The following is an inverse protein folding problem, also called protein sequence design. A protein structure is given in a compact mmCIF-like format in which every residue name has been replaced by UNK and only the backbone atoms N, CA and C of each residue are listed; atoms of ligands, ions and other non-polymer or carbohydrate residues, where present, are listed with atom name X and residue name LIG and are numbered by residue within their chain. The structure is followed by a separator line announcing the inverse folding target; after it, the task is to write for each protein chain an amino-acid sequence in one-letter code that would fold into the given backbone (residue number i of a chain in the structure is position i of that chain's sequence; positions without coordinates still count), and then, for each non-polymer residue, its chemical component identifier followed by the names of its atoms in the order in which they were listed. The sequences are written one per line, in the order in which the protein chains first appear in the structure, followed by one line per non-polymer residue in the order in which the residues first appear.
data_IF_932850533297
#
_entry.id   IF_932850533297
#
_cell.length_a   1.000
_cell.length_b   1.000
_cell.length_c   1.000
_cell.angle_alpha   90.00
_cell.angle_beta   90.00
_cell.angle_gamma   90.00
#
_symmetry.space_group_name_H-M   'P 1'
#
loop_
_entity.id
_entity.type
_entity.pdbx_description
1 polymer ?
#
# COMPACT_ATOMS: atom_id res chain seq x y z
N UNK A 1 11.23 -10.51 -2.96
CA UNK A 1 10.07 -10.44 -3.29
C UNK A 1 9.89 -12.13 -2.97
N UNK A 2 9.20 -11.73 -2.41
CA UNK A 2 8.50 -12.99 -1.61
C UNK A 2 7.17 -13.43 -1.78
N UNK A 3 6.56 -14.65 -2.67
CA UNK A 3 5.54 -15.17 -2.34
C UNK A 3 4.40 -15.17 -0.89
N UNK A 4 3.46 -14.52 -0.60
CA UNK A 4 2.78 -14.83 0.51
C UNK A 4 1.08 -14.80 -0.17
N UNK A 5 0.48 -15.62 0.90
CA UNK A 5 -1.04 -15.64 0.60
C UNK A 5 -1.71 -14.20 1.51
N UNK A 6 -2.36 -13.45 0.74
CA UNK A 6 -3.29 -12.25 1.00
C UNK A 6 -5.05 -13.23 1.06
N UNK A 7 -5.51 -12.62 2.34
CA UNK A 7 -6.57 -12.96 2.14
C UNK A 7 -7.27 -11.68 2.05
N UNK A 8 -8.61 -11.63 1.24
CA UNK A 8 -9.60 -10.48 1.20
C UNK A 8 -10.56 -11.04 2.43
N UNK A 9 -10.81 -10.38 3.30
CA UNK A 9 -12.05 -10.47 4.63
C UNK A 9 -13.21 -9.72 4.27
N UNK A 10 -14.44 -10.66 4.95
CA UNK A 10 -15.51 -10.20 4.23
C UNK A 10 -16.90 -10.63 5.25
N UNK A 11 -18.33 -9.88 5.37
CA UNK A 11 -19.28 -10.76 5.84
C UNK A 11 -20.01 -11.85 4.98
N UNK A 12 -19.86 -11.48 4.09
CA UNK A 12 -20.35 -12.57 3.13
C UNK A 12 -19.57 -13.53 2.22
N UNK A 13 -19.60 -14.27 0.99
CA UNK A 13 -18.53 -14.91 0.18
C UNK A 13 -17.62 -13.94 -0.68
N UNK A 14 -16.83 -13.96 -0.77
CA UNK A 14 -15.46 -12.57 -1.84
C UNK A 14 -16.28 -13.06 -3.13
N UNK A 15 -16.56 -11.93 -3.89
CA UNK A 15 -16.62 -11.86 -5.29
C UNK A 15 -15.27 -11.96 -5.62
N UNK A 16 -14.89 -12.32 -6.52
CA UNK A 16 -13.72 -11.52 -7.09
C UNK A 16 -13.94 -10.41 -7.82
N UNK A 17 -12.81 -8.83 -7.69
CA UNK A 17 -13.06 -7.65 -8.42
C UNK A 17 -13.77 -8.33 -10.01
N UNK A 18 -14.16 -7.13 -10.71
CA UNK A 18 -14.77 -7.55 -12.28
C UNK A 18 -13.45 -7.58 -12.84
N UNK A 19 -12.41 -6.58 -12.58
CA UNK A 19 -10.91 -6.66 -13.08
C UNK A 19 -10.49 -7.59 -13.30
N UNK A 20 -10.43 -8.66 -12.35
CA UNK A 20 -9.66 -9.99 -12.24
C UNK A 20 -11.05 -11.30 -13.24
N UNK A 21 -11.95 -10.80 -13.38
CA UNK A 21 -13.06 -12.05 -14.20
C UNK A 21 -12.49 -12.27 -15.59
N UNK A 22 -11.24 -11.23 -15.95
CA UNK A 22 -11.04 -11.22 -17.42
C UNK A 22 -9.42 -11.91 -17.30
N UNK A 23 -9.13 -12.59 -16.15
CA UNK A 23 -7.69 -13.07 -15.90
C UNK A 23 -8.40 -14.16 -14.84
N UNK A 24 -9.19 -15.25 -14.65
CA UNK A 24 -8.80 -15.50 -13.38
C UNK A 24 -7.56 -16.58 -13.08
N UNK A 25 -7.07 -17.04 -14.70
CA UNK A 25 -5.95 -17.91 -13.80
C UNK A 25 -4.63 -17.47 -13.57
N UNK A 26 -4.68 -15.82 -13.70
CA UNK A 26 -3.53 -14.74 -12.88
C UNK A 26 -4.18 -15.01 -11.08
N UNK A 27 -5.05 -15.19 -10.67
CA UNK A 27 -5.96 -14.65 -9.53
C UNK A 27 -6.49 -16.17 -9.08
N UNK A 28 -5.85 -16.77 -9.06
CA UNK A 28 -6.58 -18.52 -8.48
C UNK A 28 -7.24 -17.97 -6.87
N UNK A 29 -8.17 -17.78 -6.84
CA UNK A 29 -8.51 -17.21 -5.54
C UNK A 29 -9.42 -18.62 -4.83
N UNK A 30 -9.00 -18.80 -3.77
CA UNK A 30 -9.46 -20.19 -2.82
C UNK A 30 -10.37 -19.75 -2.22
N UNK A 31 -11.95 -20.04 -1.77
CA UNK A 31 -12.52 -19.22 -0.66
C UNK A 31 -12.45 -20.74 0.31
N UNK A 32 -13.13 -19.50 1.66
CA UNK A 32 -13.47 -20.02 2.98
C UNK A 32 -14.61 -19.39 3.34
N UNK A 33 -15.40 -20.06 3.90
CA UNK A 33 -16.56 -20.10 4.76
C UNK A 33 -16.49 -19.96 6.13
N UNK A 34 -17.82 -20.10 7.19
CA UNK A 34 -17.27 -19.97 8.56
C UNK A 34 -16.76 -21.03 9.12
N UNK A 35 -15.61 -20.71 9.95
CA UNK A 35 -14.91 -21.66 11.01
C UNK A 35 -13.66 -22.40 9.57
N UNK A 36 -13.68 -22.09 8.21
CA UNK A 36 -12.36 -22.83 7.51
C UNK A 36 -10.68 -21.46 7.50
N UNK A 37 -11.16 -20.57 8.41
CA UNK A 37 -10.24 -19.57 8.55
C UNK A 37 -9.80 -19.03 9.82
N UNK A 38 -8.66 -18.42 10.24
CA UNK A 38 -8.37 -17.93 11.68
C UNK A 38 -8.79 -16.79 11.79
N UNK A 39 -9.33 -16.13 10.77
CA UNK A 39 -9.84 -14.70 11.01
C UNK A 39 -11.56 -14.71 12.05
N UNK A 40 -11.77 -13.26 12.37
CA UNK A 40 -12.89 -13.52 13.13
C UNK A 40 -13.89 -13.25 12.25
N UNK A 41 -14.35 -13.06 10.91
CA UNK A 41 -15.07 -12.62 10.04
C UNK A 41 -15.60 -13.94 9.44
N UNK A 42 -16.89 -13.90 8.77
CA UNK A 42 -17.69 -15.51 8.67
C UNK A 42 -17.10 -16.06 7.37
N UNK A 43 -16.72 -15.02 6.10
CA UNK A 43 -16.26 -15.29 5.16
C UNK A 43 -14.72 -14.89 4.92
N UNK A 44 -14.01 -15.77 4.02
CA UNK A 44 -12.59 -15.44 3.76
C UNK A 44 -12.42 -15.54 1.90
N UNK A 45 -11.39 -14.78 1.33
CA UNK A 45 -10.84 -15.56 0.21
C UNK A 45 -9.26 -15.08 -0.19
N UNK A 46 -8.58 -16.47 0.25
CA UNK A 46 -6.94 -15.69 -0.34
C UNK A 46 -6.99 -15.94 -1.82
N UNK A 47 -5.73 -15.07 -2.38
CA UNK A 47 -4.87 -15.33 -3.63
C UNK A 47 -3.49 -15.03 -3.20
N UNK A 48 -2.72 -15.97 -3.70
CA UNK A 48 -0.95 -15.84 -3.88
C UNK A 48 -0.84 -14.56 -4.80
N UNK A 49 -0.13 -13.86 -3.62
CA UNK A 49 0.77 -12.61 -4.16
C UNK A 49 2.04 -12.07 -3.83
N UNK A 50 2.42 -11.02 -4.59
CA UNK A 50 3.97 -10.44 -4.78
C UNK A 50 3.85 -8.99 -3.86
N UNK A 51 4.34 -9.37 -3.00
CA UNK A 51 4.52 -7.19 -2.48
C UNK A 51 5.91 -6.89 -2.83
N UNK A 52 5.74 -5.44 -3.32
CA UNK A 52 7.00 -4.81 -3.88
C UNK A 52 7.69 -4.37 -2.54
N UNK A 53 8.20 -4.70 -1.86
CA UNK A 53 8.87 -4.08 -0.53
C UNK A 53 9.68 -2.50 -0.99
N UNK A 54 8.98 -1.63 -0.83
CA UNK A 54 9.59 -0.13 -1.14
C UNK A 54 10.85 -0.25 -1.23
N UNK A 55 11.18 -0.29 0.30
CA UNK A 55 12.89 0.02 0.80
C UNK A 55 13.53 -1.42 0.34
N UNK A 56 13.48 -2.29 -0.57
CA UNK A 56 14.31 -2.99 -1.34
C UNK A 56 13.67 -2.31 -2.49
N UNK A 57 12.56 -2.63 -3.16
CA UNK A 57 12.27 -2.19 -4.92
C UNK A 57 13.08 -0.97 -5.41
N UNK A 58 12.50 0.43 -4.62
CA UNK A 58 13.21 1.71 -4.54
C UNK A 58 14.85 1.60 -4.81
N UNK A 59 15.92 1.15 -3.82
CA UNK A 59 17.00 1.06 -4.19
C UNK A 59 17.43 0.13 -5.46
N UNK A 60 17.21 -0.79 -6.03
CA UNK A 60 17.38 -1.43 -7.42
C UNK A 60 16.92 -0.92 -8.29
N UNK A 61 15.49 -0.25 -8.20
CA UNK A 61 15.12 0.81 -9.25
C UNK A 61 16.27 1.94 -9.92
N UNK A 62 16.80 2.52 -8.42
CA UNK A 62 17.71 3.77 -8.90
C UNK A 62 18.94 3.12 -9.20
N UNK A 63 19.57 2.02 -8.65
CA UNK A 63 20.81 1.35 -9.36
C UNK A 63 20.66 1.02 -10.61
N UNK A 64 19.27 0.12 -11.02
CA UNK A 64 18.99 0.54 -12.62
C UNK A 64 19.27 0.85 -13.34
N UNK A 65 18.96 2.45 -12.85
CA UNK A 65 19.58 4.11 -13.48
C UNK A 65 20.30 3.93 -13.65
N UNK A 66 21.46 3.82 -12.67
CA UNK A 66 22.80 4.40 -12.78
C UNK A 66 23.02 3.41 -13.39
N UNK A 67 23.19 2.49 -13.11
CA UNK A 67 23.82 1.37 -14.22
C UNK A 67 23.68 1.44 -16.22
N UNK A 68 22.26 1.93 -16.24
CA UNK A 68 21.91 2.30 -17.68
C UNK A 68 22.74 3.96 -17.88
N UNK A 69 23.68 4.43 -17.32
CA UNK A 69 24.13 5.68 -17.75
C UNK A 69 23.68 7.11 -16.61
N UNK A 70 22.07 6.79 -16.09
CA UNK A 70 21.07 7.75 -15.64
C UNK A 70 21.63 8.63 -14.46
N UNK A 71 22.02 9.61 -14.38
CA UNK A 71 21.95 10.59 -12.83
C UNK A 71 21.29 10.89 -12.21
N UNK A 72 21.48 11.10 -11.06
CA UNK A 72 20.22 11.24 -9.93
C UNK A 72 20.88 12.87 -9.74
N UNK A 73 20.51 13.42 -9.41
CA UNK A 73 20.36 15.04 -9.00
C UNK A 73 19.45 15.38 -8.19
N UNK A 74 19.92 15.60 -6.84
CA UNK A 74 18.40 16.05 -5.80
C UNK A 74 18.63 17.77 -5.91
N UNK A 75 17.31 18.13 -6.16
CA UNK A 75 16.89 19.32 -6.66
C UNK A 75 15.22 19.52 -6.10
N UNK A 76 15.18 20.78 -6.16
CA UNK A 76 13.90 21.77 -5.70
C UNK A 76 13.47 22.22 -6.96
N UNK A 77 12.06 21.57 -6.95
CA UNK A 77 11.36 23.21 -7.96
C UNK A 77 10.17 23.21 -7.11
N UNK A 78 10.12 25.11 -6.94
CA UNK A 78 8.54 24.89 -6.31
C UNK A 78 7.81 25.93 -7.16
N UNK A 79 7.85 26.65 -8.29
CA UNK A 79 7.33 27.25 -9.46
C UNK A 79 7.59 26.94 -10.62
N UNK A 80 6.90 26.57 -12.09
CA UNK A 80 7.04 26.09 -13.23
C UNK A 80 8.29 27.00 -13.86
N UNK A 81 8.24 28.41 -13.67
CA UNK A 81 9.66 29.08 -13.84
C UNK A 81 10.87 28.40 -14.26
N UNK A 82 11.29 27.92 -12.65
CA UNK A 82 12.64 27.11 -12.63
C UNK A 82 12.87 26.10 -13.09
N UNK A 83 11.87 25.54 -14.34
CA UNK A 83 12.10 24.21 -14.92
C UNK A 83 12.76 25.10 -16.23
N UNK A 84 12.75 26.16 -16.78
CA UNK A 84 13.19 26.69 -17.97
C UNK A 84 14.99 26.61 -17.38
N UNK A 85 15.23 26.50 -15.98
CA UNK A 85 16.79 26.50 -15.95
C UNK A 85 17.66 25.15 -16.43
N UNK A 86 16.54 24.40 -16.76
CA UNK A 86 16.87 22.39 -17.12
C UNK A 86 17.35 23.23 -18.82
N UNK A 87 18.66 22.16 -19.07
CA UNK A 87 18.74 22.10 -20.33
C UNK A 87 18.51 21.02 -21.10
N UNK A 88 17.71 20.33 -20.48
CA UNK A 88 17.51 18.98 -21.06
C UNK A 88 15.99 19.25 -22.16
N UNK A 89 16.02 18.88 -23.27
CA UNK A 89 14.80 19.50 -24.44
C UNK A 89 13.33 18.53 -23.90
N UNK A 90 13.59 17.39 -22.98
CA UNK A 90 12.54 16.81 -22.76
C UNK A 90 12.51 17.06 -20.72
N UNK A 91 10.81 16.76 -20.47
CA UNK A 91 10.71 16.80 -19.25
C UNK A 91 9.48 15.99 -18.96
N UNK A 92 9.74 14.73 -18.30
CA UNK A 92 8.99 13.34 -17.90
C UNK A 92 8.40 14.12 -16.33
N UNK A 93 7.34 14.75 -16.12
CA UNK A 93 6.81 15.22 -14.80
C UNK A 93 6.33 13.87 -14.05
N UNK A 94 6.74 13.48 -13.03
CA UNK A 94 6.67 12.68 -12.04
C UNK A 94 6.06 12.97 -10.70
N UNK A 95 5.63 14.34 -10.52
CA UNK A 95 5.92 15.02 -9.27
C UNK A 95 4.79 14.59 -7.91
N UNK A 96 3.43 13.51 -8.52
CA UNK A 96 2.84 12.92 -8.16
C UNK A 96 2.07 14.46 -7.18
N UNK A 97 1.41 14.07 -5.99
CA UNK A 97 0.93 15.55 -5.32
C UNK A 97 1.52 16.68 -4.87
N UNK A 98 3.00 16.73 -5.17
CA UNK A 98 3.61 17.89 -5.55
C UNK A 98 3.56 18.60 -7.30
N UNK A 99 2.68 18.19 -8.43
CA UNK A 99 2.25 18.88 -8.97
C UNK A 99 1.02 19.86 -8.75
N UNK A 100 0.28 19.51 -7.40
CA UNK A 100 -0.56 20.53 -7.20
C UNK A 100 0.18 22.25 -6.81
N UNK A 101 1.29 22.06 -6.27
CA UNK A 101 1.69 23.48 -6.03
C UNK A 101 3.19 23.43 -7.19
N UNK A 102 3.83 22.34 -8.09
CA UNK A 102 4.49 22.90 -9.03
C UNK A 102 3.51 23.83 -10.06
N UNK A 103 2.60 22.83 -10.34
CA UNK A 103 1.85 23.80 -12.02
C UNK A 103 0.31 23.65 -11.49
N UNK A 104 0.12 24.19 -10.39
CA UNK A 104 -1.44 24.57 -9.95
C UNK A 104 -2.70 23.65 -10.14
N UNK A 105 -2.42 22.38 -10.43
CA UNK A 105 -3.34 21.46 -10.54
C UNK A 105 -4.30 21.38 -9.42
N UNK A 106 -5.34 21.69 -9.56
CA UNK A 106 -6.22 22.00 -8.38
C UNK A 106 -7.29 20.95 -8.05
N UNK A 107 -7.02 19.53 -8.89
CA UNK A 107 -7.94 18.78 -9.20
C UNK A 107 -7.36 17.42 -8.13
N UNK A 108 -5.95 17.54 -7.50
CA UNK A 108 -5.26 16.59 -6.88
C UNK A 108 -5.77 17.51 -5.20
N UNK A 109 -6.26 16.00 -4.85
CA UNK A 109 -6.39 16.26 -3.57
C UNK A 109 -6.01 14.90 -2.94
N UNK A 110 -4.93 15.42 -1.70
CA UNK A 110 -4.25 14.52 -0.52
C UNK A 110 -5.57 13.22 -0.35
N UNK A 111 -4.82 12.35 -0.08
CA UNK A 111 -5.59 11.06 1.10
C UNK A 111 -4.82 10.83 1.79
N UNK A 112 -4.87 10.91 2.64
CA UNK A 112 -3.67 10.79 3.65
C UNK A 112 -4.26 9.18 4.36
N UNK A 113 -3.00 8.48 4.44
CA UNK A 113 -3.19 6.85 4.72
C UNK A 113 -2.26 6.85 6.12
N UNK A 114 -2.70 6.38 7.42
CA UNK A 114 -1.68 6.03 8.32
C UNK A 114 -1.63 4.35 8.46
N UNK A 115 -0.24 4.49 8.39
CA UNK A 115 0.28 3.10 8.95
C UNK A 115 1.25 2.64 10.38
N UNK A 116 0.93 1.58 10.85
CA UNK A 116 1.82 0.93 11.92
C UNK A 116 2.77 0.04 11.37
N UNK A 117 4.18 0.60 11.75
CA UNK A 117 5.15 -0.60 11.45
C UNK A 117 5.54 -1.53 12.63
N UNK A 118 5.50 -2.28 12.41
CA UNK A 118 5.87 -3.16 13.63
C UNK A 118 7.43 -3.87 13.30
N UNK A 119 7.98 -4.66 14.39
CA UNK A 119 9.00 -5.50 14.83
C UNK A 119 8.56 -6.74 13.51
N UNK A 120 9.57 -7.22 13.04
CA UNK A 120 9.17 -8.77 12.37
C UNK A 120 8.29 -9.74 13.64
N UNK A 121 7.48 -10.45 12.87
CA UNK A 121 6.26 -10.90 13.39
C UNK A 121 6.63 -12.33 12.65
N UNK A 122 7.58 -13.49 13.69
CA UNK A 122 7.57 -14.51 12.45
C UNK A 122 6.04 -15.28 12.03
N UNK A 123 5.14 -15.34 13.35
CA UNK A 123 3.88 -15.92 13.42
C UNK A 123 2.42 -14.79 12.28
N UNK A 124 3.21 -14.13 11.77
CA UNK A 124 2.48 -12.86 10.88
C UNK A 124 2.67 -13.39 9.39
N UNK A 125 3.00 -14.61 8.73
CA UNK A 125 3.62 -14.46 7.07
C UNK A 125 2.61 -14.42 6.44
N UNK A 126 1.03 -14.70 6.31
CA UNK A 126 -0.01 -14.16 5.28
C UNK A 126 -0.14 -12.28 5.63
N UNK A 127 -0.70 -11.81 4.60
CA UNK A 127 -1.66 -10.64 4.00
C UNK A 127 -2.97 -10.65 4.22
N UNK A 128 -3.70 -9.86 5.35
CA UNK A 128 -4.91 -9.88 4.50
C UNK A 128 -5.29 -8.29 4.24
N UNK A 129 -6.71 -7.85 3.74
CA UNK A 129 -7.32 -6.88 3.73
C UNK A 129 -8.76 -7.04 4.24
N UNK A 130 -9.18 -5.93 5.06
CA UNK A 130 -10.54 -6.11 5.43
C UNK A 130 -11.32 -4.68 4.70
N UNK A 131 -11.82 -4.58 3.78
CA UNK A 131 -12.52 -3.78 3.07
C UNK A 131 -13.55 -2.73 3.97
N UNK A 132 -14.08 -3.50 4.39
CA UNK A 132 -14.97 -2.82 5.54
C UNK A 132 -14.65 -2.09 6.58
N UNK A 133 -13.44 -2.32 7.25
CA UNK A 133 -13.55 -1.45 8.19
C UNK A 133 -11.82 -0.56 7.79
N UNK A 134 -11.39 -0.42 6.63
CA UNK A 134 -10.08 0.19 5.81
C UNK A 134 -8.95 -0.34 6.57
N UNK A 135 -9.06 -1.43 6.88
CA UNK A 135 -7.90 -2.61 7.55
C UNK A 135 -7.12 -3.51 6.73
N UNK A 136 -5.54 -3.93 7.15
CA UNK A 136 -5.05 -4.66 6.09
C UNK A 136 -3.62 -5.04 7.05
N UNK A 137 -3.12 -5.73 6.43
CA UNK A 137 -1.88 -6.44 7.17
C UNK A 137 -0.70 -6.76 6.02
N UNK A 138 0.42 -6.63 5.98
CA UNK A 138 1.21 -7.34 4.89
C UNK A 138 2.78 -7.78 5.67
N UNK A 139 2.98 -8.97 5.65
CA UNK A 139 4.40 -9.22 6.32
C UNK A 139 5.59 -8.62 5.42
N UNK A 140 6.26 -8.24 5.91
CA UNK A 140 7.38 -7.76 4.86
C UNK A 140 8.89 -7.89 5.87
N UNK A 141 9.96 -8.60 4.74
CA UNK A 141 11.38 -8.91 5.35
C UNK A 141 11.38 -8.11 6.51
N UNK A 142 10.88 -6.16 6.61
CA UNK A 142 11.79 -5.83 7.48
C UNK A 142 11.14 -5.20 8.99
N UNK A 143 10.24 -6.61 8.82
CA UNK A 143 8.51 -5.92 9.89
C UNK A 143 7.59 -6.26 9.30
N UNK A 144 6.21 -5.55 10.31
CA UNK A 144 4.69 -6.11 9.77
C UNK A 144 4.19 -4.55 9.73
N UNK A 145 3.73 -4.52 8.61
CA UNK A 145 2.95 -3.18 8.53
C UNK A 145 1.39 -3.60 8.54
N UNK A 146 0.96 -2.98 9.56
CA UNK A 146 -0.72 -2.82 9.85
C UNK A 146 -1.26 -1.57 9.52
N UNK A 147 -2.41 -1.68 8.76
CA UNK A 147 -3.37 0.11 8.25
C UNK A 147 -4.28 -0.46 7.93
N UNK A 148 -5.17 0.56 7.15
CA UNK A 148 -5.02 1.77 7.16
C UNK A 148 -5.61 3.07 7.88
N UNK A 149 -5.64 3.90 6.87
CA UNK A 149 -6.41 4.79 7.10
C UNK A 149 -7.09 5.59 5.59
N UNK A 150 -7.77 6.47 5.47
CA UNK A 150 -8.83 6.71 4.33
C UNK A 150 -8.98 8.36 4.28
N UNK A 151 -8.63 9.22 4.63
CA UNK A 151 -8.48 10.57 4.67
C UNK A 151 -8.31 11.85 4.15
N UNK A 152 -9.24 11.60 2.90
CA UNK A 152 -9.54 12.70 1.64
C UNK A 152 -9.27 14.23 2.28
N UNK A 153 -8.72 15.02 1.76
CA UNK A 153 -8.12 16.27 1.92
C UNK A 153 -7.09 16.56 3.04
N UNK A 154 -6.92 15.38 3.96
CA UNK A 154 -5.90 15.61 5.01
C UNK A 154 -4.45 15.75 4.90
N UNK A 155 -3.74 17.05 5.12
CA UNK A 155 -2.37 17.15 4.72
C UNK A 155 -1.33 17.19 5.81
N UNK A 156 -1.60 17.04 7.13
CA UNK A 156 -1.04 16.65 8.56
C UNK A 156 -0.24 15.36 8.38
N UNK A 157 1.22 15.85 8.18
CA UNK A 157 2.16 14.63 8.38
C UNK A 157 2.80 14.32 9.84
N UNK A 158 2.01 14.34 11.10
CA UNK A 158 2.20 13.85 12.18
C UNK A 158 0.90 12.62 12.54
N UNK A 159 1.58 11.64 12.89
CA UNK A 159 0.53 10.66 13.47
C UNK A 159 -0.90 11.04 14.15
N UNK A 160 -1.95 10.36 14.22
CA UNK A 160 -2.81 10.40 14.92
C UNK A 160 -3.10 9.25 15.84
N UNK A 161 -2.97 9.77 17.22
CA UNK A 161 -3.08 8.54 17.84
C UNK A 161 -4.33 7.71 17.55
N UNK A 162 -5.56 8.39 17.53
CA UNK A 162 -6.97 7.94 17.59
C UNK A 162 -7.07 6.67 16.26
N UNK A 163 -6.15 7.21 15.30
CA UNK A 163 -6.17 5.94 14.00
C UNK A 163 -5.40 5.35 14.39
N UNK A 164 -4.28 5.33 15.36
CA UNK A 164 -2.99 4.25 15.77
C UNK A 164 -4.00 3.31 16.37
N UNK A 165 -4.80 3.62 17.61
CA UNK A 165 -5.49 3.33 18.11
C UNK A 165 -6.35 2.04 17.33
N UNK A 166 -7.31 2.84 16.53
CA UNK A 166 -8.40 2.27 15.56
C UNK A 166 -7.36 0.83 14.87
N UNK A 167 -5.89 1.06 14.30
CA UNK A 167 -5.66 0.04 13.28
C UNK A 167 -4.96 -0.73 14.53
N UNK A 168 -4.82 -0.84 15.65
CA UNK A 168 -4.22 -1.75 16.36
C UNK A 168 -5.21 -2.69 17.15
N UNK A 169 -6.47 -2.15 17.57
CA UNK A 169 -7.74 -2.54 17.84
C UNK A 169 -8.30 -3.27 17.02
N UNK A 170 -8.19 -2.84 15.74
CA UNK A 170 -9.00 -3.79 14.66
C UNK A 170 -7.91 -5.26 14.34
N UNK A 171 -7.04 -4.58 14.64
CA UNK A 171 -5.89 -5.69 14.08
C UNK A 171 -6.21 -7.16 15.28
N UNK A 172 -6.11 -6.61 16.36
CA UNK A 172 -6.37 -7.78 17.45
C UNK A 172 -7.25 -8.48 17.87
N UNK A 173 -8.45 -7.50 17.20
CA UNK A 173 -9.89 -8.08 16.97
C UNK A 173 -9.63 -9.48 15.92
N UNK A 174 -9.04 -8.92 14.69
CA UNK A 174 -9.42 -9.86 13.19
C UNK A 174 -8.60 -11.21 13.45
N UNK A 175 -7.14 -10.89 13.97
CA UNK A 175 -6.70 -12.26 14.41
C UNK A 175 -6.54 -12.98 15.29
N UNK A 176 -8.38 -12.76 16.24
CA UNK A 176 -8.60 -13.15 17.11
C UNK A 176 -8.18 -13.19 18.45
N UNK A 177 -7.76 -12.07 18.91
CA UNK A 177 -6.44 -11.55 19.74
C UNK A 177 -6.60 -12.59 21.10
N UNK A 178 -5.14 -13.40 21.60
CA UNK A 178 -5.18 -13.31 22.66
C UNK A 178 -3.87 -13.01 23.14
#
# INVERSE_FOLDING_TARGET
MKWFDLYVLGDAPIKPPAEFAVTPELYPMTQFGPGQHPFTTPYAASVPTLIAETNVFLPKLMEDVRLAGGKINVRSFTATGELESLTQPLVVNCTGLGAKLLFRDNELTPVRGQILLLRPQPALDRGYIDPKNDLYMFPRSDGVVFGGSHEIGETSTEPDPAVTTRILDGGKRILGGS
#
